data_IF_480264439961
#
_entry.id   IF_480264439961
#
_cell.length_a   1.000
_cell.length_b   1.000
_cell.length_c   1.000
_cell.angle_alpha   90.00
_cell.angle_beta   90.00
_cell.angle_gamma   90.00
#
_symmetry.space_group_name_H-M   'P 1'
#
loop_
_entity.id
_entity.type
_entity.pdbx_description
1 polymer ?
#
# COMPACT_ATOMS: atom_id res chain seq x y z
N UNK A 1 -23.71 8.13 -11.89
CA UNK A 1 -23.00 8.64 -11.40
C UNK A 1 -21.52 8.59 -12.04
N UNK A 2 -21.13 8.46 -13.28
CA UNK A 2 -20.10 8.67 -14.04
C UNK A 2 -20.06 10.16 -13.60
N UNK A 3 -20.84 11.09 -14.54
CA UNK A 3 -20.90 12.56 -14.87
C UNK A 3 -21.40 13.16 -13.73
N UNK A 4 -22.38 12.71 -12.65
CA UNK A 4 -22.55 13.40 -11.57
C UNK A 4 -21.89 13.32 -10.58
N UNK A 5 -21.36 11.98 -9.69
CA UNK A 5 -21.13 12.08 -8.57
C UNK A 5 -19.31 12.42 -8.72
N UNK A 6 -18.80 12.66 -7.45
CA UNK A 6 -17.60 13.00 -7.20
C UNK A 6 -17.46 11.85 -6.08
N UNK A 7 -16.88 11.12 -6.80
CA UNK A 7 -15.76 9.80 -5.35
C UNK A 7 -14.77 10.01 -4.76
N UNK A 8 -14.93 9.94 -3.73
CA UNK A 8 -14.02 10.26 -2.19
C UNK A 8 -12.89 8.89 -2.08
N UNK A 9 -12.39 8.87 -2.40
CA UNK A 9 -11.24 7.81 -1.60
C UNK A 9 -10.34 8.51 -0.92
N UNK A 10 -10.46 7.30 -0.11
CA UNK A 10 -9.10 7.35 1.29
C UNK A 10 -8.04 7.44 0.74
N UNK A 11 -7.03 8.41 1.56
CA UNK A 11 -5.79 8.30 1.03
C UNK A 11 -4.88 7.54 2.01
N UNK A 12 -3.76 6.71 1.00
CA UNK A 12 -3.29 5.78 1.86
C UNK A 12 -1.48 6.33 0.91
N UNK A 13 -1.06 5.79 0.00
CA UNK A 13 0.52 5.86 -0.96
C UNK A 13 -0.16 7.21 -1.57
N UNK A 14 0.72 8.16 -1.43
CA UNK A 14 0.18 9.50 -2.35
C UNK A 14 0.64 9.89 -3.43
N UNK A 15 1.85 8.91 -3.86
CA UNK A 15 2.14 8.39 -5.17
C UNK A 15 1.06 7.63 -6.03
N UNK A 16 0.84 6.64 -5.89
CA UNK A 16 -0.22 5.66 -6.09
C UNK A 16 -1.38 6.45 -6.28
N UNK A 17 -1.85 6.65 -5.09
CA UNK A 17 -3.43 7.45 -4.82
C UNK A 17 -3.13 8.50 -6.19
N UNK A 18 -2.69 9.65 -6.18
CA UNK A 18 -2.65 10.13 -7.51
C UNK A 18 -2.13 9.39 -8.81
N UNK A 19 -2.24 8.52 -9.15
CA UNK A 19 -2.24 8.06 -10.52
C UNK A 19 -3.54 6.98 -11.05
N UNK A 20 -3.87 6.51 -9.90
CA UNK A 20 -5.20 5.62 -9.29
C UNK A 20 -6.09 6.38 -9.70
N UNK A 21 -6.39 7.47 -9.05
CA UNK A 21 -7.46 8.82 -9.16
C UNK A 21 -7.46 9.55 -10.83
N UNK A 22 -5.76 9.59 -11.45
CA UNK A 22 -5.91 9.61 -12.68
C UNK A 22 -6.64 8.64 -13.41
N UNK A 23 -6.22 7.77 -13.48
CA UNK A 23 -6.72 6.26 -14.01
C UNK A 23 -8.60 6.23 -13.81
N UNK A 24 -8.46 6.47 -12.76
CA UNK A 24 -10.20 6.46 -12.85
C UNK A 24 -10.95 7.63 -12.93
N UNK A 25 -10.14 8.55 -13.34
CA UNK A 25 -10.46 10.12 -14.03
C UNK A 25 -10.85 9.61 -15.35
N UNK A 26 -9.56 9.14 -16.11
CA UNK A 26 -9.29 9.00 -17.55
C UNK A 26 -10.64 7.88 -17.87
N UNK A 27 -11.19 7.03 -16.61
CA UNK A 27 -12.89 6.34 -17.37
C UNK A 27 -13.72 6.87 -17.26
N UNK A 28 -13.56 8.33 -16.65
CA UNK A 28 -15.17 9.30 -17.03
C UNK A 28 -15.87 9.24 -15.45
N UNK A 29 -15.16 8.80 -14.72
CA UNK A 29 -15.43 9.33 -13.18
C UNK A 29 -14.76 10.75 -12.71
N UNK A 30 -14.98 10.87 -11.74
CA UNK A 30 -15.33 12.17 -11.18
C UNK A 30 -14.83 11.75 -9.81
N UNK A 31 -13.47 11.88 -9.26
CA UNK A 31 -12.75 11.31 -8.00
C UNK A 31 -11.73 12.25 -7.38
N UNK A 32 -11.81 11.80 -5.93
CA UNK A 32 -11.02 12.99 -5.57
C UNK A 32 -10.16 12.10 -4.12
N UNK A 33 -8.87 12.13 -4.27
CA UNK A 33 -8.23 11.04 -3.16
C UNK A 33 -8.31 12.13 -1.92
N UNK A 34 -8.55 11.85 -0.79
CA UNK A 34 -8.53 12.44 0.62
C UNK A 34 -7.48 12.93 0.98
N UNK A 35 -7.31 13.89 1.71
CA UNK A 35 -5.84 14.37 2.37
C UNK A 35 -5.96 14.93 3.66
N UNK A 36 -7.16 14.87 4.18
CA UNK A 36 -7.60 15.29 5.52
C UNK A 36 -6.73 14.41 6.86
N UNK A 37 -5.83 14.56 7.38
CA UNK A 37 -5.54 14.17 8.21
C UNK A 37 -5.13 14.85 9.87
N UNK A 38 -4.77 13.84 10.57
CA UNK A 38 -4.74 14.19 12.02
C UNK A 38 -5.78 13.72 13.05
N UNK A 39 -5.83 14.69 13.88
CA UNK A 39 -6.55 14.18 15.70
C UNK A 39 -7.70 14.17 15.28
N UNK A 40 -8.12 14.87 14.69
CA UNK A 40 -9.86 15.18 13.84
C UNK A 40 -10.72 13.99 13.23
N UNK A 41 -9.42 13.55 12.41
CA UNK A 41 -10.21 12.42 11.79
C UNK A 41 -10.07 10.87 12.54
N UNK A 42 -9.11 11.31 13.83
CA UNK A 42 -9.00 9.70 14.45
C UNK A 42 -10.43 10.22 15.64
N UNK A 43 -10.60 11.32 15.78
CA UNK A 43 -11.96 12.13 16.87
C UNK A 43 -13.17 11.60 16.35
N UNK A 44 -13.30 11.30 14.84
CA UNK A 44 -14.31 11.67 14.03
C UNK A 44 -14.35 9.40 13.85
N UNK A 45 -13.31 9.48 13.91
CA UNK A 45 -13.93 7.73 13.53
C UNK A 45 -13.96 6.94 14.79
N UNK A 46 -13.51 7.54 16.12
CA UNK A 46 -14.06 7.12 17.50
C UNK A 46 -15.54 7.24 17.45
N UNK A 47 -16.09 8.70 17.05
CA UNK A 47 -16.71 9.13 17.02
C UNK A 47 -18.17 8.09 16.47
N UNK A 48 -17.73 7.69 15.40
CA UNK A 48 -19.53 6.96 14.29
C UNK A 48 -18.46 5.32 14.05
N UNK A 49 -17.60 4.75 14.90
CA UNK A 49 -17.37 3.48 14.67
C UNK A 49 -17.10 3.27 16.17
N UNK A 50 -17.22 1.72 16.80
CA UNK A 50 -16.46 1.20 17.71
C UNK A 50 -15.00 1.09 18.10
N UNK A 51 -14.34 1.42 19.29
CA UNK A 51 -12.94 1.79 19.29
C UNK A 51 -12.87 0.20 19.52
N UNK A 52 -13.25 -0.93 19.95
CA UNK A 52 -12.83 -2.33 19.50
C UNK A 52 -12.79 -2.68 17.98
N UNK A 53 -13.18 -1.45 17.10
CA UNK A 53 -12.71 -1.86 15.66
C UNK A 53 -11.01 -1.58 15.35
N UNK A 54 -10.60 -2.58 14.49
CA UNK A 54 -8.81 -2.23 13.57
C UNK A 54 -9.09 -1.09 13.51
N UNK A 55 -7.69 -0.22 14.01
CA UNK A 55 -6.97 0.92 13.87
C UNK A 55 -7.67 1.55 12.20
N UNK A 56 -6.88 0.44 11.36
CA UNK A 56 -7.14 1.25 9.45
C UNK A 56 -8.43 1.43 9.36
N UNK A 57 -9.46 0.88 9.88
CA UNK A 57 -11.07 0.73 9.71
C UNK A 57 -11.15 2.90 10.47
N UNK A 58 -10.85 2.26 11.73
CA UNK A 58 -11.06 3.79 12.33
C UNK A 58 -10.74 5.07 11.68
N UNK A 59 -9.56 4.79 11.13
CA UNK A 59 -9.05 5.90 10.19
C UNK A 59 -9.42 6.13 8.69
N UNK A 60 -9.90 5.07 8.13
CA UNK A 60 -10.78 5.65 7.01
C UNK A 60 -11.95 5.89 6.88
N UNK A 61 -13.16 4.95 8.10
CA UNK A 61 -13.84 5.18 8.10
C UNK A 61 -14.05 7.12 8.49
N UNK A 62 -13.31 7.36 9.83
CA UNK A 62 -12.83 8.50 10.05
C UNK A 62 -12.79 9.65 9.09
N UNK A 63 -11.70 9.19 8.09
CA UNK A 63 -11.31 10.54 7.31
C UNK A 63 -12.31 10.64 6.06
N UNK A 64 -13.00 9.88 5.77
CA UNK A 64 -14.11 9.67 4.79
C UNK A 64 -15.75 10.63 5.37
N UNK A 65 -15.89 10.26 7.04
CA UNK A 65 -16.83 11.03 7.18
C UNK A 65 -16.47 12.36 7.72
N UNK A 66 -15.71 12.56 8.16
CA UNK A 66 -14.94 13.86 8.37
C UNK A 66 -14.77 14.92 7.01
N UNK A 67 -14.55 14.51 6.08
CA UNK A 67 -14.66 14.97 4.71
C UNK A 67 -15.92 15.42 4.48
N UNK A 68 -17.39 14.45 4.90
CA UNK A 68 -18.02 14.73 4.38
C UNK A 68 -18.72 15.87 5.35
N UNK A 69 -18.94 16.26 6.36
CA UNK A 69 -18.81 17.08 7.63
C UNK A 69 -17.75 18.67 7.47
N UNK A 70 -16.79 18.25 6.26
CA UNK A 70 -16.21 19.50 6.49
C UNK A 70 -16.80 20.69 5.48
N UNK A 71 -18.14 20.46 5.10
CA UNK A 71 -18.69 21.39 4.02
C UNK A 71 -17.83 21.52 2.76
N UNK A 72 -16.75 21.21 2.55
CA UNK A 72 -16.36 21.51 1.56
C UNK A 72 -17.19 20.68 0.13
N UNK A 73 -18.08 19.71 0.19
CA UNK A 73 -18.56 18.71 -0.88
C UNK A 73 -20.24 18.71 -1.00
N UNK A 74 -20.61 18.62 -2.06
CA UNK A 74 -22.01 18.63 -2.25
C UNK A 74 -22.30 17.18 -1.66
N UNK A 75 -23.37 16.95 -0.89
CA UNK A 75 -23.60 15.51 -0.10
C UNK A 75 -24.46 14.73 -1.66
N UNK A 76 -25.38 15.55 -2.08
CA UNK A 76 -26.13 15.13 -3.32
C UNK A 76 -25.44 14.25 -4.06
N UNK A 77 -24.52 14.94 -4.33
CA UNK A 77 -23.17 14.37 -6.13
C UNK A 77 -22.02 14.04 -5.43
N UNK A 78 -22.19 13.25 -3.91
CA UNK A 78 -21.00 13.03 -3.53
C UNK A 78 -21.40 11.20 -3.23
N UNK A 79 -20.01 10.63 -3.52
CA UNK A 79 -20.20 8.98 -3.36
C UNK A 79 -18.62 8.62 -2.77
N UNK A 80 -18.75 7.75 -2.15
CA UNK A 80 -17.29 6.76 -1.32
C UNK A 80 -17.24 5.49 -1.93
N UNK A 81 -15.42 5.25 -1.84
CA UNK A 81 -15.17 4.37 -2.02
C UNK A 81 -14.37 3.70 -1.26
N UNK A 82 -14.54 2.19 -0.66
CA UNK A 82 -14.05 1.29 -0.32
C UNK A 82 -13.44 0.14 -0.22
N UNK A 83 -12.28 -0.39 0.01
CA UNK A 83 -12.04 -1.79 -0.65
C UNK A 83 -12.93 -2.83 0.46
N UNK A 84 -12.90 -4.00 -0.26
CA UNK A 84 -13.56 -5.12 0.44
C UNK A 84 -13.32 -6.43 0.38
N UNK A 85 -11.99 -6.83 0.95
CA UNK A 85 -11.19 -8.05 0.79
C UNK A 85 -12.34 -9.35 0.01
N UNK A 86 -13.28 -9.78 1.48
CA UNK A 86 -13.94 -10.94 1.57
C UNK A 86 -12.95 -12.08 1.84
N UNK A 87 -12.10 -12.12 3.13
CA UNK A 87 -11.36 -12.94 4.11
C UNK A 87 -11.77 -12.79 5.20
N UNK A 88 -10.61 -13.54 6.00
CA UNK A 88 -10.97 -13.76 7.47
C UNK A 88 -10.81 -12.53 8.21
N UNK A 89 -10.02 -11.43 7.61
CA UNK A 89 -9.30 -10.13 8.40
C UNK A 89 -10.55 -9.05 8.06
N UNK A 90 -10.51 -8.35 8.84
CA UNK A 90 -11.97 -7.10 9.22
C UNK A 90 -11.99 -6.96 8.15
N UNK A 91 -10.95 -6.03 7.34
CA UNK A 91 -10.94 -5.52 6.13
C UNK A 91 -12.26 -5.54 5.32
N UNK A 92 -12.83 -7.06 5.31
CA UNK A 92 -14.09 -7.26 4.49
C UNK A 92 -15.31 -6.84 4.85
N UNK A 93 -15.47 -6.60 6.58
CA UNK A 93 -16.48 -5.93 7.04
C UNK A 93 -16.55 -4.19 6.80
N UNK A 94 -15.32 -3.78 6.54
CA UNK A 94 -14.94 -2.12 6.74
C UNK A 94 -16.68 -1.39 5.59
N UNK A 95 -17.23 -1.93 4.50
CA UNK A 95 -18.03 -1.17 4.26
C UNK A 95 -19.50 -1.47 4.71
N UNK A 96 -19.62 -2.50 5.67
CA UNK A 96 -20.88 -2.36 6.75
C UNK A 96 -20.82 -1.52 7.51
N UNK A 97 -19.55 -1.85 8.13
CA UNK A 97 -19.29 -0.56 9.39
C UNK A 97 -19.55 1.32 8.89
N UNK A 98 -18.87 1.18 7.36
CA UNK A 98 -19.10 2.36 6.97
C UNK A 98 -20.75 3.14 6.91
N UNK A 99 -21.09 1.75 6.41
CA UNK A 99 -22.63 1.90 5.97
C UNK A 99 -23.72 2.56 7.25
N UNK A 100 -23.23 2.04 8.35
CA UNK A 100 -23.38 1.89 10.18
C UNK A 100 -22.77 3.58 10.55
N UNK A 101 -21.96 4.15 10.32
CA UNK A 101 -21.32 5.13 10.30
C UNK A 101 -22.21 6.11 9.89
N UNK A 102 -22.38 6.13 8.29
CA UNK A 102 -23.20 7.13 7.71
C UNK A 102 -24.85 7.31 7.95
N UNK A 103 -25.26 6.23 8.32
CA UNK A 103 -26.28 5.81 9.33
C UNK A 103 -26.56 6.67 10.67
N UNK A 104 -25.46 7.08 11.69
CA UNK A 104 -24.98 7.58 12.55
C UNK A 104 -24.47 8.74 12.47
N UNK A 105 -24.27 9.20 11.28
CA UNK A 105 -24.05 10.52 10.99
C UNK A 105 -25.77 11.54 10.30
N UNK A 106 -26.54 10.49 9.47
CA UNK A 106 -27.80 11.04 9.69
C UNK A 106 -27.42 11.34 7.58
N UNK A 107 -26.60 10.44 7.08
CA UNK A 107 -26.02 10.80 5.48
C UNK A 107 -26.54 9.01 4.71
N UNK A 108 -27.41 8.74 5.31
CA UNK A 108 -27.41 7.09 4.39
C UNK A 108 -28.07 6.95 3.02
N UNK A 109 -28.09 8.44 2.39
CA UNK A 109 -28.13 8.45 1.35
C UNK A 109 -26.82 8.50 -0.04
N UNK A 110 -25.87 8.88 0.68
CA UNK A 110 -24.03 8.72 -0.17
C UNK A 110 -24.38 7.37 -0.42
N UNK A 111 -24.36 7.11 -1.93
CA UNK A 111 -23.99 5.76 -2.24
C UNK A 111 -22.03 5.57 -1.43
N UNK A 112 -22.36 4.27 -1.22
CA UNK A 112 -20.68 3.56 -0.81
C UNK A 112 -20.62 2.87 -1.56
N UNK A 113 -19.24 2.77 -2.84
CA UNK A 113 -18.88 1.78 -3.58
C UNK A 113 -17.91 0.71 -2.87
N UNK A 114 -18.13 -0.41 -3.28
CA UNK A 114 -17.05 -1.57 -2.85
C UNK A 114 -16.30 -1.89 -3.93
N UNK A 115 -15.33 -1.55 -3.46
CA UNK A 115 -14.09 -1.82 -4.73
C UNK A 115 -13.71 -3.60 -4.01
N UNK A 116 -14.62 -4.29 -4.65
CA UNK A 116 -14.24 -6.01 -5.11
C UNK A 116 -14.17 -6.42 -6.11
N UNK A 117 -13.04 -7.60 -6.13
CA UNK A 117 -12.85 -8.39 -7.20
C UNK A 117 -13.65 -9.84 -7.05
N UNK A 118 -14.29 -9.84 -6.41
CA UNK A 118 -14.88 -11.31 -5.71
C UNK A 118 -16.24 -11.51 -6.28
N UNK A 119 -16.90 -10.10 -6.82
CA UNK A 119 -18.31 -9.93 -7.26
C UNK A 119 -19.16 -9.93 -5.46
N UNK A 120 -18.80 -9.65 -4.71
CA UNK A 120 -19.00 -9.85 -3.20
C UNK A 120 -20.69 -8.48 -3.29
N UNK A 121 -19.81 -7.47 -3.99
CA UNK A 121 -21.96 -6.82 -4.03
C UNK A 121 -21.80 -6.27 -5.61
N UNK A 122 -22.66 -6.11 -6.11
CA UNK A 122 -22.96 -5.16 -7.22
C UNK A 122 -23.78 -3.62 -7.08
N UNK A 123 -22.80 -3.03 -7.72
CA UNK A 123 -22.99 -1.44 -7.59
C UNK A 123 -23.64 -0.85 -9.16
N UNK A 124 -24.93 -0.35 -8.57
CA UNK A 124 -25.26 0.31 -9.35
C UNK A 124 -24.62 1.39 -9.78
N UNK A 125 -23.92 1.83 -11.14
CA UNK A 125 -23.27 2.79 -11.92
C UNK A 125 -22.19 3.22 -11.81
N UNK A 126 -21.36 1.66 -10.81
CA UNK A 126 -19.51 1.86 -11.22
C UNK A 126 -19.69 0.40 -11.49
N UNK A 127 -18.52 0.36 -12.41
CA UNK A 127 -18.36 -0.89 -13.41
C UNK A 127 -16.76 -0.57 -13.44
N UNK A 128 -16.27 -1.89 -12.64
CA UNK A 128 -15.04 -2.39 -12.69
C UNK A 128 -14.63 -3.52 -13.63
N UNK A 129 -14.24 -2.84 -15.41
CA UNK A 129 -14.33 -3.65 -16.37
C UNK A 129 -12.54 -3.44 -16.36
N UNK A 130 -11.90 -4.77 -17.48
CA UNK A 130 -10.97 -5.50 -17.82
C UNK A 130 -9.80 -4.15 -18.21
N UNK A 131 -10.74 -3.16 -18.80
CA UNK A 131 -9.67 -1.90 -18.95
C UNK A 131 -9.20 -1.36 -17.59
N UNK A 132 -10.27 -0.90 -17.14
CA UNK A 132 -9.60 -0.17 -15.86
C UNK A 132 -8.94 -0.90 -15.09
N UNK A 133 -9.18 -2.10 -14.74
CA UNK A 133 -8.17 -2.85 -13.99
C UNK A 133 -6.58 -3.23 -14.66
N UNK A 134 -6.10 -2.92 -16.27
CA UNK A 134 -4.99 -2.52 -16.72
C UNK A 134 -4.50 -1.68 -16.45
N UNK A 135 -5.68 -0.26 -16.18
CA UNK A 135 -4.96 1.27 -15.53
C UNK A 135 -4.63 0.98 -14.25
N UNK A 136 -5.02 0.58 -13.51
CA UNK A 136 -4.59 0.75 -12.31
C UNK A 136 -3.69 -0.28 -12.02
N UNK A 137 -3.10 -1.19 -12.96
CA UNK A 137 -2.04 -2.05 -12.73
C UNK A 137 -0.99 -0.99 -13.41
N UNK A 138 -1.19 -0.71 -14.32
CA UNK A 138 -0.54 0.37 -14.80
C UNK A 138 0.04 1.49 -13.97
N UNK A 139 -0.73 2.02 -13.61
CA UNK A 139 -0.88 2.93 -12.34
C UNK A 139 -0.03 2.78 -10.71
N UNK A 140 -0.20 1.39 -10.82
CA UNK A 140 0.89 0.56 -9.41
C UNK A 140 1.99 0.54 -9.61
N UNK A 141 2.73 -0.03 -11.42
CA UNK A 141 3.74 0.05 -11.82
C UNK A 141 4.35 1.28 -11.42
N UNK A 142 3.93 2.31 -12.17
CA UNK A 142 4.31 3.58 -11.80
C UNK A 142 4.80 4.02 -10.21
N UNK A 143 3.68 3.78 -9.28
CA UNK A 143 4.09 4.16 -8.23
C UNK A 143 4.55 3.59 -7.60
N UNK A 144 5.38 2.26 -8.10
CA UNK A 144 6.30 1.13 -7.54
C UNK A 144 7.63 1.79 -7.45
N UNK A 145 7.78 2.36 -9.27
CA UNK A 145 8.73 2.75 -9.48
C UNK A 145 9.02 4.31 -8.95
N UNK A 146 8.27 4.96 -9.01
CA UNK A 146 8.66 6.33 -8.17
C UNK A 146 8.48 5.94 -6.77
N UNK A 147 7.89 5.53 -5.96
CA UNK A 147 8.48 4.98 -4.38
C UNK A 147 9.76 4.47 -4.62
N UNK A 148 9.89 3.71 -5.28
CA UNK A 148 11.32 2.84 -4.78
C UNK A 148 12.74 3.80 -5.19
N UNK A 149 12.28 4.01 -6.40
CA UNK A 149 13.25 5.32 -6.82
C UNK A 149 13.67 6.24 -6.23
N UNK A 150 12.74 6.98 -5.29
CA UNK A 150 12.57 8.12 -4.33
C UNK A 150 13.44 7.69 -3.49
N UNK A 151 13.04 6.57 -2.95
CA UNK A 151 13.35 6.12 -1.16
C UNK A 151 14.62 5.84 -1.41
N UNK A 152 15.36 5.11 -2.95
CA UNK A 152 16.72 5.06 -3.16
C UNK A 152 17.58 6.45 -3.29
N UNK A 153 17.12 7.15 -3.93
CA UNK A 153 17.67 8.52 -4.43
C UNK A 153 17.71 9.41 -2.76
N UNK A 154 16.71 9.81 -2.22
CA UNK A 154 16.69 10.96 -1.55
C UNK A 154 17.71 10.83 -0.12
N UNK A 155 18.15 9.48 0.17
CA UNK A 155 18.80 9.68 1.24
C UNK A 155 20.05 10.34 0.63
N UNK A 156 20.96 10.40 -0.25
CA UNK A 156 21.72 10.22 -0.77
C UNK A 156 22.30 11.40 -1.88
N UNK A 157 20.77 12.50 -2.38
CA UNK A 157 20.84 13.12 -2.85
C UNK A 157 21.65 14.59 -2.31
N UNK A 158 22.55 15.07 -3.09
CA UNK A 158 23.37 15.88 -3.54
C UNK A 158 22.60 17.50 -3.05
N UNK A 159 21.65 17.63 -3.73
CA UNK A 159 20.75 18.53 -4.20
C UNK A 159 19.45 18.74 -3.06
N UNK A 160 19.24 18.54 -1.75
CA UNK A 160 18.09 18.63 -1.10
C UNK A 160 16.73 18.69 -2.23
N UNK A 161 15.99 17.81 -1.56
CA UNK A 161 14.33 17.61 -2.03
C UNK A 161 14.43 17.22 -3.84
N UNK A 162 15.82 16.88 -4.62
CA UNK A 162 15.78 16.77 -5.89
C UNK A 162 15.03 15.81 -6.52
N UNK A 163 15.04 14.56 -5.57
CA UNK A 163 14.57 13.03 -5.75
C UNK A 163 12.90 13.68 -5.92
N UNK A 164 12.31 14.07 -4.73
CA UNK A 164 11.06 14.65 -4.55
C UNK A 164 10.49 15.02 -5.83
N UNK A 165 11.06 16.67 -5.77
CA UNK A 165 10.94 17.72 -7.39
C UNK A 165 10.88 16.88 -8.11
N UNK A 166 11.66 15.89 -8.99
CA UNK A 166 11.51 14.89 -9.74
C UNK A 166 10.36 13.81 -9.72
N UNK A 167 10.07 13.24 -8.65
CA UNK A 167 8.95 12.67 -8.21
C UNK A 167 7.96 13.18 -8.63
N UNK A 168 7.38 14.45 -8.41
CA UNK A 168 6.40 15.48 -8.33
C UNK A 168 6.61 15.74 -10.25
N UNK A 169 7.43 15.63 -10.50
CA UNK A 169 7.03 15.91 -12.33
C UNK A 169 6.73 14.97 -12.88
N UNK A 170 7.74 13.81 -12.42
CA UNK A 170 6.84 12.43 -13.20
C UNK A 170 5.10 12.04 -12.75
N UNK A 171 4.89 12.50 -11.77
CA UNK A 171 3.36 12.06 -10.95
C UNK A 171 2.19 12.89 -12.09
N UNK A 172 3.44 14.67 -12.01
CA UNK A 172 1.75 14.85 -13.38
C UNK A 172 2.25 14.68 -14.62
N UNK A 173 3.25 14.40 -15.44
CA UNK A 173 3.21 13.96 -16.24
C UNK A 173 2.27 12.70 -16.56
N UNK A 174 2.75 11.56 -15.74
CA UNK A 174 1.41 10.32 -16.01
C UNK A 174 0.56 10.54 -15.64
N UNK A 175 0.15 11.51 -15.10
CA UNK A 175 -1.86 11.60 -14.53
C UNK A 175 -2.08 12.50 -15.81
N UNK A 176 -1.44 13.16 -16.11
CA UNK A 176 -2.00 13.95 -17.91
C UNK A 176 -1.87 13.06 -19.54
N UNK A 177 -0.70 11.84 -19.08
CA UNK A 177 -0.98 10.77 -19.76
C UNK A 177 -2.18 9.72 -19.49
N UNK A 178 -2.63 9.49 -18.51
CA UNK A 178 -3.35 8.98 -17.99
C UNK A 178 -4.75 9.65 -18.72
N UNK A 179 -4.87 10.73 -18.44
CA UNK A 179 -6.41 11.60 -19.10
C UNK A 179 -6.17 11.41 -20.33
N UNK A 180 -5.14 11.57 -21.24
CA UNK A 180 -5.28 11.88 -22.65
C UNK A 180 -5.04 9.91 -23.36
N UNK A 181 -4.96 9.19 -22.33
CA UNK A 181 -5.33 7.58 -22.88
C UNK A 181 -4.18 7.46 -23.31
N UNK A 182 -2.73 7.91 -22.99
CA UNK A 182 -1.29 7.48 -23.28
C UNK A 182 -0.80 6.25 -22.07
N UNK A 183 -1.01 6.43 -20.59
CA UNK A 183 -0.45 5.80 -20.13
C UNK A 183 -0.51 4.37 -19.94
N UNK A 184 -1.66 3.68 -20.57
CA UNK A 184 -1.77 2.30 -20.42
C UNK A 184 -1.07 1.06 -21.64
N UNK A 185 -0.89 1.84 -22.69
CA UNK A 185 -0.24 1.01 -23.24
C UNK A 185 1.15 0.33 -23.21
N UNK A 186 0.81 -1.48 -22.94
CA UNK A 186 2.19 -1.92 -22.43
C UNK A 186 3.90 -1.27 -23.01
N UNK A 187 3.80 -1.00 -24.40
CA UNK A 187 5.00 -0.76 -24.68
C UNK A 187 5.25 0.60 -23.78
N UNK A 188 4.19 1.91 -23.68
CA UNK A 188 4.20 2.75 -23.22
C UNK A 188 4.99 2.50 -21.97
N UNK A 189 4.17 1.51 -20.61
CA UNK A 189 4.38 1.41 -19.58
C UNK A 189 6.03 1.16 -19.64
N UNK A 190 6.45 0.29 -20.26
CA UNK A 190 7.80 -0.11 -20.23
C UNK A 190 8.78 1.06 -20.82
N UNK A 191 8.98 1.60 -21.50
CA UNK A 191 9.42 2.96 -21.79
C UNK A 191 9.33 4.12 -20.59
N UNK A 192 8.17 4.17 -20.48
CA UNK A 192 8.36 5.67 -19.69
C UNK A 192 8.82 5.26 -18.19
N UNK A 193 8.52 4.09 -17.42
CA UNK A 193 9.42 2.98 -16.43
C UNK A 193 10.98 3.30 -16.27
N UNK A 194 11.35 3.06 -17.61
CA UNK A 194 12.64 3.28 -17.58
C UNK A 194 13.23 4.55 -18.12
N UNK A 195 12.40 5.12 -18.57
CA UNK A 195 13.05 6.51 -18.82
C UNK A 195 12.79 7.43 -17.40
N UNK A 196 12.14 6.95 -16.31
CA UNK A 196 12.08 7.21 -15.11
C UNK A 196 13.24 7.28 -14.79
N UNK A 197 13.40 5.85 -14.44
CA UNK A 197 14.77 5.37 -13.19
C UNK A 197 16.09 6.09 -14.41
N UNK A 198 16.01 6.07 -15.62
CA UNK A 198 17.43 6.94 -16.07
C UNK A 198 17.33 7.90 -15.57
N UNK A 199 16.25 9.01 -15.34
CA UNK A 199 16.40 10.11 -14.87
C UNK A 199 17.25 10.29 -13.70
N UNK A 200 16.07 9.13 -12.40
CA UNK A 200 16.80 9.44 -10.97
C UNK A 200 18.05 8.92 -11.27
N UNK A 201 18.87 8.04 -11.48
CA UNK A 201 20.11 7.83 -11.94
C UNK A 201 20.90 8.37 -12.73
N UNK A 202 20.27 9.72 -12.88
CA UNK A 202 21.19 10.74 -13.55
C UNK A 202 21.37 12.19 -12.18
N UNK A 203 20.07 11.83 -11.36
CA UNK A 203 20.58 13.14 -10.52
C UNK A 203 21.79 12.61 -9.43
N UNK A 204 22.35 13.78 -9.06
CA UNK A 204 24.05 13.76 -8.05
C UNK A 204 23.87 13.09 -7.08
N UNK A 205 24.36 12.10 -6.34
CA UNK A 205 24.22 11.51 -4.78
C UNK A 205 25.38 11.43 -4.27
N UNK A 206 25.29 11.51 -3.37
CA UNK A 206 26.60 11.20 -2.06
C UNK A 206 27.13 9.62 -1.82
N UNK A 207 28.34 8.81 -1.42
CA UNK A 207 28.32 7.81 -0.97
C UNK A 207 28.65 7.68 0.29
N UNK A 208 27.84 8.42 0.70
CA UNK A 208 27.97 8.25 2.49
C UNK A 208 27.02 7.00 2.85
N UNK A 209 27.50 6.10 3.58
CA UNK A 209 26.61 5.27 4.44
C UNK A 209 25.32 5.81 5.23
N UNK A 210 24.35 4.96 5.24
CA UNK A 210 23.32 5.42 5.54
C UNK A 210 22.56 3.91 6.61
N UNK A 211 22.39 4.54 7.74
CA UNK A 211 21.27 3.00 8.25
C UNK A 211 20.29 2.72 7.28
N UNK A 212 20.49 1.61 7.40
CA UNK A 212 19.05 0.98 6.48
C UNK A 212 17.83 0.39 7.09
N UNK A 213 16.40 0.88 7.02
CA UNK A 213 15.49 0.67 7.86
C UNK A 213 14.60 -0.05 6.76
N UNK A 214 14.30 -1.46 6.69
CA UNK A 214 12.72 -1.86 5.78
C UNK A 214 11.98 -1.51 7.02
N UNK A 215 10.51 -1.29 6.13
CA UNK A 215 9.39 -1.68 6.69
C UNK A 215 8.11 -2.14 5.97
N UNK A 216 7.77 -3.19 7.25
CA UNK A 216 7.16 -4.06 6.99
C UNK A 216 5.35 -3.91 7.33
N UNK A 217 4.28 -4.40 7.05
CA UNK A 217 3.03 -4.36 8.19
C UNK A 217 2.02 -4.63 7.56
N UNK A 218 1.36 -4.24 7.81
CA UNK A 218 -0.22 -4.24 8.09
C UNK A 218 -0.55 -3.16 7.16
N UNK A 219 -1.07 -3.11 5.85
CA UNK A 219 -0.94 -2.19 4.58
C UNK A 219 -1.06 -1.16 4.37
N UNK A 220 -2.33 -0.66 5.45
CA UNK A 220 -2.66 0.90 5.73
C UNK A 220 -1.71 1.42 6.33
N UNK A 221 -1.67 1.12 7.62
CA UNK A 221 -0.35 1.21 8.45
C UNK A 221 0.77 1.37 8.16
N UNK A 222 1.57 0.46 7.33
CA UNK A 222 2.88 0.48 6.96
C UNK A 222 3.06 1.58 5.59
N UNK A 223 1.67 1.87 4.82
CA UNK A 223 1.82 3.03 3.19
C UNK A 223 1.20 4.08 3.70
N UNK A 224 -0.13 4.78 4.90
CA UNK A 224 -0.60 5.43 4.71
C UNK A 224 0.00 6.08 6.50
N UNK A 225 0.65 7.75 6.08
CA UNK A 225 1.01 8.75 6.80
C UNK A 225 0.22 8.86 7.92
N UNK A 226 -1.03 9.08 7.80
CA UNK A 226 -2.35 8.75 8.72
C UNK A 226 -2.00 8.16 9.93
N UNK A 227 -1.88 6.78 9.41
CA UNK A 227 -1.93 5.44 10.38
C UNK A 227 -0.59 5.33 10.95
N UNK A 228 0.61 5.72 10.77
CA UNK A 228 1.44 5.85 11.34
C UNK A 228 2.67 6.75 11.63
N UNK A 229 1.84 7.53 12.27
CA UNK A 229 2.51 8.93 12.42
C UNK A 229 3.34 9.79 11.15
N UNK A 230 3.45 9.61 9.92
CA UNK A 230 4.25 10.01 9.42
C UNK A 230 6.03 9.48 9.45
N UNK A 231 5.81 8.00 9.51
CA UNK A 231 6.96 7.37 9.85
C UNK A 231 8.29 7.46 8.97
N UNK A 232 7.93 7.14 7.53
CA UNK A 232 8.98 7.90 6.38
C UNK A 232 9.43 9.19 6.53
N UNK A 233 8.75 10.15 6.71
CA UNK A 233 9.37 11.62 7.44
C UNK A 233 10.20 11.37 8.87
N UNK A 234 9.86 10.59 9.85
CA UNK A 234 10.58 10.46 10.77
C UNK A 234 11.86 9.88 10.92
N UNK A 235 11.77 8.69 9.82
CA UNK A 235 13.01 8.02 9.57
C UNK A 235 13.84 8.90 8.74
N UNK A 236 13.72 10.04 7.90
CA UNK A 236 14.25 11.05 6.78
C UNK A 236 14.53 11.91 8.34
N UNK A 237 14.30 12.57 9.06
CA UNK A 237 14.76 13.28 9.85
C UNK A 237 15.60 12.75 10.80
N UNK A 238 15.99 11.15 11.00
CA UNK A 238 17.27 10.15 11.42
C UNK A 238 18.00 10.57 10.63
N UNK A 239 17.97 10.84 9.38
CA UNK A 239 19.11 10.45 8.28
C UNK A 239 19.38 9.14 7.25
N UNK A 240 18.12 8.40 7.64
CA UNK A 240 17.96 6.46 7.49
C UNK A 240 17.94 6.37 5.60
N UNK A 241 18.18 5.51 5.41
CA UNK A 241 17.68 4.72 4.20
C UNK A 241 16.72 4.46 4.29
N UNK A 242 15.37 4.19 4.14
CA UNK A 242 14.39 3.14 4.31
C UNK A 242 13.99 2.85 2.85
N UNK A 243 13.38 1.59 3.37
CA UNK A 243 12.35 0.69 1.96
C UNK A 243 11.07 -0.02 2.46
N UNK A 244 10.20 0.05 1.62
CA UNK A 244 8.48 -0.48 2.08
C UNK A 244 9.13 -1.58 0.52
N UNK A 245 8.11 -2.60 0.56
CA UNK A 245 7.88 -3.45 -0.34
C UNK A 245 6.68 -3.00 -0.86
N UNK A 246 6.72 -3.02 -2.38
CA UNK A 246 5.95 -2.19 -3.54
C UNK A 246 4.70 -3.09 -3.08
N UNK A 247 2.93 -1.98 -3.62
CA UNK A 247 2.13 -2.74 -3.92
C UNK A 247 1.78 -3.74 -4.85
N UNK A 248 2.89 -3.85 -5.99
CA UNK A 248 2.19 -5.17 -6.75
C UNK A 248 2.78 -6.76 -5.89
N UNK A 249 3.52 -6.38 -4.88
CA UNK A 249 3.38 -7.50 -4.23
C UNK A 249 2.46 -8.01 -3.65
N UNK A 250 1.62 -7.08 -2.60
CA UNK A 250 0.86 -7.54 -2.63
C UNK A 250 -0.80 -7.61 -3.14
N UNK A 251 -0.71 -7.22 -4.43
CA UNK A 251 -1.83 -7.53 -5.38
C UNK A 251 -1.48 -8.75 -5.80
N UNK A 252 -0.48 -9.64 -5.95
CA UNK A 252 0.02 -10.45 -6.95
C UNK A 252 -0.20 -11.69 -5.39
N UNK A 253 0.35 -11.66 -4.02
CA UNK A 253 -0.08 -12.26 -2.96
C UNK A 253 -1.70 -12.57 -2.62
N UNK A 254 -2.49 -11.77 -3.09
CA UNK A 254 -4.07 -11.52 -2.92
C UNK A 254 -4.65 -12.66 -4.18
N UNK A 255 -4.06 -12.27 -5.55
CA UNK A 255 -4.37 -13.46 -6.46
C UNK A 255 -3.97 -15.24 -6.04
N UNK A 256 -2.43 -14.98 -5.38
CA UNK A 256 -1.54 -16.05 -5.09
C UNK A 256 -2.55 -16.73 -3.70
N UNK A 257 -3.12 -16.18 -2.98
CA UNK A 257 -4.09 -16.77 -2.05
C UNK A 257 -5.30 -17.96 -2.41
N UNK A 258 -5.86 -17.38 -3.35
CA UNK A 258 -6.81 -18.20 -4.58
C UNK A 258 -5.57 -19.59 -4.71
N UNK A 259 -4.38 -19.55 -5.45
CA UNK A 259 -4.06 -20.38 -6.15
C UNK A 259 -3.25 -21.44 -4.83
N UNK A 260 -3.10 -20.86 -3.77
CA UNK A 260 -2.58 -21.42 -2.60
C UNK A 260 -4.17 -22.40 -1.98
N UNK A 261 -4.50 -21.71 -1.63
CA UNK A 261 -6.24 -22.11 -1.02
C UNK A 261 -6.15 -23.59 -1.89
N UNK A 262 -6.61 -23.05 -3.59
CA UNK A 262 -6.96 -24.47 -4.23
C UNK A 262 -6.59 -25.50 -4.30
N UNK A 263 -4.99 -25.28 -3.98
CA UNK A 263 -3.57 -26.97 -3.77
C UNK A 263 -3.92 -27.03 -2.45
N UNK A 264 -4.35 -26.37 -1.17
CA UNK A 264 -4.31 -27.19 0.06
C UNK A 264 -5.65 -27.60 0.18
N UNK A 265 -7.10 -26.99 -0.10
CA UNK A 265 -8.41 -27.12 0.33
C UNK A 265 -9.44 -27.81 -0.96
N UNK A 266 -8.81 -27.68 -2.04
CA UNK A 266 -9.31 -27.49 -3.58
C UNK A 266 -10.31 -26.50 -3.62
N UNK A 267 -11.25 -26.72 -4.58
CA UNK A 267 -12.50 -26.02 -4.60
C UNK A 267 -12.53 -25.86 -6.63
N UNK A 268 -12.95 -24.67 -6.95
CA UNK A 268 -13.31 -24.33 -8.10
C UNK A 268 -12.17 -24.08 -9.20
N UNK A 269 -11.70 -25.25 -9.99
CA UNK A 269 -11.06 -25.37 -11.45
C UNK A 269 -10.96 -24.15 -12.06
N UNK A 270 -12.44 -23.79 -12.17
CA UNK A 270 -12.42 -22.42 -13.00
C UNK A 270 -11.90 -21.49 -12.47
N UNK A 271 -12.06 -20.72 -11.06
CA UNK A 271 -11.82 -19.88 -10.61
C UNK A 271 -10.08 -19.99 -10.24
N UNK A 272 -9.88 -21.23 -10.26
CA UNK A 272 -8.45 -21.74 -9.99
C UNK A 272 -7.13 -21.31 -11.64
N UNK A 273 -8.16 -21.45 -12.35
CA UNK A 273 -7.38 -21.28 -14.31
C UNK A 273 -7.52 -19.53 -14.49
N UNK A 274 -8.74 -18.87 -13.69
CA UNK A 274 -8.46 -17.24 -14.09
C UNK A 274 -7.50 -16.68 -13.20
N UNK A 275 -7.16 -16.81 -11.63
CA UNK A 275 -6.06 -16.57 -11.07
C UNK A 275 -4.81 -17.03 -11.83
N UNK A 276 -5.04 -18.35 -12.03
CA UNK A 276 -3.52 -18.53 -12.62
C UNK A 276 -3.54 -17.39 -13.73
N UNK A 277 -4.48 -16.92 -15.00
CA UNK A 277 -3.74 -16.34 -16.10
C UNK A 277 -3.83 -14.64 -15.56
N UNK A 278 -4.26 -14.52 -14.42
CA UNK A 278 -4.13 -13.10 -13.89
C UNK A 278 -2.79 -13.19 -12.90
N UNK A 279 -1.96 -14.29 -12.37
CA UNK A 279 -0.85 -14.38 -11.96
C UNK A 279 0.05 -14.18 -13.24
N UNK A 280 -0.33 -14.98 -14.35
CA UNK A 280 1.01 -14.76 -15.45
C UNK A 280 1.20 -12.95 -15.75
N UNK A 281 -0.15 -12.13 -15.96
CA UNK A 281 0.18 -11.16 -16.33
C UNK A 281 0.59 -9.88 -15.45
N UNK A 282 0.52 -10.81 -13.96
CA UNK A 282 0.92 -9.58 -13.05
C UNK A 282 2.54 -10.15 -13.10
N UNK A 283 3.06 -11.22 -13.27
CA UNK A 283 4.66 -11.46 -13.26
C UNK A 283 4.98 -10.41 -14.80
N UNK A 284 3.72 -10.80 -15.75
CA UNK A 284 5.00 -10.07 -16.81
C UNK A 284 4.79 -8.49 -16.28
N UNK A 285 3.69 -7.70 -15.60
CA UNK A 285 3.87 -6.73 -15.07
C UNK A 285 5.16 -6.24 -14.58
N UNK A 286 5.16 -7.01 -13.36
CA UNK A 286 6.24 -7.28 -12.23
C UNK A 286 7.46 -7.16 -13.18
N UNK A 287 8.15 -8.01 -14.27
CA UNK A 287 8.94 -7.83 -15.01
C UNK A 287 9.35 -6.59 -15.31
N UNK A 288 8.07 -5.67 -16.34
CA UNK A 288 8.62 -4.26 -16.70
C UNK A 288 9.20 -3.37 -15.61
N UNK A 289 8.50 -3.56 -14.12
CA UNK A 289 9.16 -2.53 -13.25
C UNK A 289 10.80 -3.42 -12.91
N UNK A 290 11.05 -4.54 -12.45
CA UNK A 290 12.15 -4.72 -12.12
C UNK A 290 13.15 -4.25 -13.61
N UNK A 291 13.08 -4.69 -14.73
CA UNK A 291 13.54 -4.40 -16.05
C UNK A 291 14.17 -3.10 -15.34
N UNK A 292 13.11 -1.75 -15.34
CA UNK A 292 13.17 -0.24 -14.58
C UNK A 292 13.96 -0.52 -13.35
N UNK A 293 13.97 -1.07 -12.47
CA UNK A 293 14.53 -0.36 -11.57
C UNK A 293 16.09 -1.19 -11.63
N UNK A 294 16.54 -2.11 -12.14
CA UNK A 294 17.49 -2.57 -12.76
C UNK A 294 18.52 -2.36 -13.19
N UNK A 295 17.98 -0.13 -13.66
CA UNK A 295 19.14 0.31 -14.34
C UNK A 295 19.99 1.13 -12.79
N UNK A 296 21.47 0.67 -13.32
CA UNK A 296 21.95 1.33 -12.32
C UNK A 296 22.60 2.50 -12.30
N UNK A 297 22.57 3.16 -11.37
CA UNK A 297 22.94 2.44 -9.89
C UNK A 297 21.98 1.85 -9.36
N UNK A 298 20.88 1.38 -9.71
CA UNK A 298 19.77 1.18 -8.59
C UNK A 298 19.77 -0.76 -9.01
N UNK A 299 19.43 -1.63 -7.93
CA UNK A 299 19.05 -2.99 -8.21
C UNK A 299 18.00 -3.22 -8.07
N UNK A 300 16.90 -3.72 -8.50
CA UNK A 300 15.86 -4.29 -7.97
C UNK A 300 15.67 -5.25 -6.91
N UNK A 301 14.26 -4.59 -6.16
CA UNK A 301 13.65 -5.54 -5.16
C UNK A 301 14.01 -7.51 -5.66
N UNK A 302 13.96 -8.67 -4.64
CA UNK A 302 13.64 -9.68 -5.02
C UNK A 302 12.22 -9.75 -5.61
N UNK A 303 11.96 -10.61 -6.57
CA UNK A 303 10.58 -10.59 -7.17
C UNK A 303 9.50 -11.77 -6.00
N UNK A 304 8.25 -11.44 -6.36
CA UNK A 304 7.33 -11.95 -5.68
C UNK A 304 7.40 -13.48 -5.55
N UNK A 305 8.09 -14.48 -6.36
CA UNK A 305 8.66 -15.56 -6.23
C UNK A 305 9.39 -15.61 -5.33
N UNK A 306 10.46 -14.76 -5.62
CA UNK A 306 11.84 -14.92 -4.99
C UNK A 306 11.14 -14.87 -2.98
N UNK A 307 10.48 -13.70 -3.12
CA UNK A 307 10.06 -13.24 -1.72
C UNK A 307 9.28 -14.70 -0.97
N UNK A 308 8.37 -14.95 -1.77
CA UNK A 308 7.40 -16.10 -1.74
C UNK A 308 8.32 -17.35 -1.00
N UNK A 309 9.53 -17.86 -1.87
CA UNK A 309 10.11 -18.66 -1.43
C UNK A 309 10.76 -18.54 0.04
N UNK A 310 11.01 -17.56 0.63
CA UNK A 310 11.75 -16.84 1.79
C UNK A 310 10.85 -17.76 2.72
N UNK A 311 9.21 -18.01 2.64
CA UNK A 311 8.45 -18.25 3.55
C UNK A 311 8.34 -19.58 3.53
N UNK A 312 9.30 -20.47 2.62
CA UNK A 312 8.95 -21.75 2.52
C UNK A 312 9.86 -22.71 4.16
N UNK A 313 9.39 -23.24 4.87
CA UNK A 313 9.83 -23.85 5.99
C UNK A 313 10.51 -22.83 6.88
N UNK A 314 9.49 -21.51 7.08
CA UNK A 314 9.37 -20.62 7.81
C UNK A 314 7.82 -20.38 8.69
N UNK A 315 6.85 -20.19 7.74
CA UNK A 315 5.66 -20.20 8.17
C UNK A 315 4.76 -20.83 6.42
N UNK A 316 4.19 -21.19 7.08
CA UNK A 316 3.56 -21.93 6.22
C UNK A 316 2.07 -21.05 5.34
N UNK A 317 1.98 -21.66 4.06
CA UNK A 317 1.53 -20.37 3.08
C UNK A 317 -0.35 -20.91 3.68
N UNK A 318 -0.87 -21.47 3.95
CA UNK A 318 -2.20 -21.65 4.94
C UNK A 318 -2.22 -20.27 5.63
N UNK A 319 -1.34 -19.66 6.00
CA UNK A 319 -1.62 -18.66 7.00
C UNK A 319 -2.05 -17.14 5.99
N UNK A 320 -2.24 -16.85 5.42
CA UNK A 320 -3.11 -16.42 3.87
C UNK A 320 -4.32 -15.29 4.27
N UNK A 321 -4.69 -14.87 5.75
CA UNK A 321 -5.46 -14.11 6.01
C UNK A 321 -4.42 -12.50 6.61
N UNK A 322 -5.10 -11.36 5.98
CA UNK A 322 -4.87 -10.39 5.88
C UNK A 322 -3.49 -10.38 4.88
N UNK A 323 -2.50 -10.01 5.81
CA UNK A 323 -1.15 -9.95 4.86
C UNK A 323 -0.69 -11.16 5.27
N UNK A 324 -0.98 -12.04 5.99
CA UNK A 324 -0.77 -13.70 6.24
C UNK A 324 1.03 -14.02 6.19
N UNK A 325 1.73 -14.69 5.90
CA UNK A 325 2.51 -15.25 5.40
C UNK A 325 3.76 -13.97 4.87
N UNK A 326 3.05 -13.31 4.21
CA UNK A 326 3.86 -12.20 3.17
C UNK A 326 4.82 -11.38 4.01
N UNK A 327 4.12 -10.97 5.29
CA UNK A 327 4.81 -10.59 6.37
C UNK A 327 6.35 -11.00 6.84
N UNK A 328 6.30 -12.05 6.81
CA UNK A 328 7.36 -12.68 7.37
C UNK A 328 8.53 -12.70 6.25
N UNK A 329 7.50 -12.95 4.58
CA UNK A 329 8.65 -13.19 3.85
C UNK A 329 9.07 -11.89 3.33
N UNK A 330 8.76 -10.50 3.19
CA UNK A 330 9.05 -9.37 3.25
C UNK A 330 9.94 -9.36 4.13
N UNK A 331 9.98 -9.89 5.92
CA UNK A 331 11.14 -8.70 6.41
C UNK A 331 12.43 -9.55 6.12
N UNK A 332 12.22 -11.33 5.67
CA UNK A 332 13.74 -11.93 5.46
C UNK A 332 14.07 -11.14 4.07
N UNK A 333 13.26 -10.88 3.11
CA UNK A 333 13.65 -10.19 2.20
C UNK A 333 14.62 -9.15 2.46
N UNK A 334 13.74 -8.46 3.38
CA UNK A 334 14.63 -6.95 3.32
C UNK A 334 15.51 -7.28 4.68
N UNK A 335 15.89 -8.07 4.69
CA UNK A 335 17.54 -8.57 5.02
C UNK A 335 18.27 -9.20 5.14
N UNK A 336 17.92 -9.93 3.97
CA UNK A 336 18.79 -10.10 2.82
C UNK A 336 19.02 -9.34 1.56
N UNK A 337 18.33 -8.47 1.50
CA UNK A 337 18.57 -6.66 0.51
C UNK A 337 19.33 -5.50 1.44
N UNK A 338 20.00 -6.07 2.55
CA UNK A 338 20.51 -5.10 3.37
C UNK A 338 19.96 -4.65 4.17
N UNK A 339 18.82 -4.61 4.91
CA UNK A 339 18.32 -3.45 5.60
C UNK A 339 17.90 -4.25 6.46
N UNK A 340 19.10 -4.93 7.63
CA UNK A 340 19.06 -5.52 8.91
C UNK A 340 18.01 -4.74 9.92
N UNK A 341 17.61 -3.63 10.00
CA UNK A 341 16.61 -3.01 10.66
C UNK A 341 15.03 -2.65 10.09
N UNK A 342 13.96 -3.72 10.76
CA UNK A 342 12.83 -3.85 10.51
C UNK A 342 11.88 -3.23 11.30
N UNK A 343 11.26 -2.05 10.93
CA UNK A 343 10.13 -1.91 11.74
C UNK A 343 8.72 -2.74 11.00
N UNK A 344 7.91 -3.86 12.17
CA UNK A 344 6.98 -4.20 11.23
C UNK A 344 5.89 -3.19 12.33
N UNK A 345 5.18 -2.73 11.39
CA UNK A 345 4.51 -1.40 11.33
C UNK A 345 2.73 -2.17 11.85
N UNK A 346 2.28 -2.43 12.83
CA UNK A 346 0.90 -3.27 13.16
C UNK A 346 0.22 -2.02 13.81
N UNK A 347 -0.95 -2.52 13.50
CA UNK A 347 -2.51 -1.78 14.11
C UNK A 347 -2.91 -2.77 15.65
N UNK A 348 -2.66 -2.32 16.77
CA UNK A 348 -3.31 -3.27 17.99
C UNK A 348 -4.05 -4.06 17.65
N UNK A 349 -4.02 -5.10 18.08
CA UNK A 349 -4.74 -6.04 18.00
C UNK A 349 -5.21 -6.98 16.54
N UNK A 350 -4.37 -6.03 16.05
CA UNK A 350 -4.59 -6.59 14.39
C UNK A 350 -3.69 -8.83 14.37
N UNK A 351 -4.52 -9.73 14.55
CA UNK A 351 -4.89 -10.67 14.35
C UNK A 351 -3.43 -11.48 13.16
N UNK A 352 -3.48 -11.13 12.07
CA UNK A 352 -3.06 -11.51 11.32
C UNK A 352 -1.07 -11.28 11.63
N UNK A 353 -1.24 -9.85 12.02
CA UNK A 353 0.11 -9.09 12.44
C UNK A 353 0.69 -9.75 13.56
N UNK A 354 -0.26 -10.01 14.39
CA UNK A 354 0.70 -10.76 15.93
C UNK A 354 1.49 -11.89 15.18
N UNK A 355 0.58 -12.92 14.81
CA UNK A 355 0.83 -14.44 13.99
C UNK A 355 1.98 -13.87 13.50
N UNK A 356 2.16 -13.66 12.14
CA UNK A 356 2.81 -13.80 11.00
C UNK A 356 3.40 -12.41 10.90
N UNK A 357 3.61 -11.30 11.55
CA UNK A 357 4.43 -10.07 11.85
C UNK A 357 5.71 -10.86 12.94
N UNK A 358 5.07 -9.74 14.10
CA UNK A 358 5.54 -10.26 15.44
C UNK A 358 5.72 -11.30 15.82
N UNK A 359 4.62 -12.25 15.95
CA UNK A 359 5.01 -14.13 16.18
C UNK A 359 6.15 -14.85 15.61
N UNK A 360 6.78 -14.18 14.41
CA UNK A 360 7.35 -14.87 13.65
C UNK A 360 9.28 -14.34 13.93
N UNK A 361 9.23 -12.76 14.75
CA UNK A 361 10.71 -12.16 15.08
C UNK A 361 11.61 -12.86 15.39
N UNK A 362 11.06 -13.97 16.36
CA UNK A 362 12.59 -14.53 16.99
C UNK A 362 12.78 -16.10 15.89
N UNK A 363 11.65 -16.59 15.05
CA UNK A 363 12.32 -17.54 13.95
C UNK A 363 12.97 -17.16 13.24
N UNK A 364 12.68 -15.77 12.55
CA UNK A 364 13.17 -14.78 11.44
C UNK A 364 15.07 -14.53 12.31
N UNK A 365 15.09 -14.33 13.55
CA UNK A 365 16.26 -14.32 13.72
C UNK A 365 16.98 -15.26 14.15
N UNK A 366 16.49 -16.66 14.30
CA UNK A 366 16.91 -18.38 13.85
C UNK A 366 17.63 -18.15 12.70
N UNK A 367 17.12 -17.57 11.95
CA UNK A 367 17.83 -17.50 10.55
C UNK A 367 18.64 -16.56 10.04
N UNK A 368 18.40 -15.13 10.24
CA UNK A 368 19.03 -13.99 9.91
C UNK A 368 19.58 -13.45 11.65
N UNK A 369 20.34 -13.96 12.17
CA UNK A 369 21.25 -13.81 13.33
C UNK A 369 21.25 -11.60 13.08
N UNK A 370 21.64 -11.00 12.17
CA UNK A 370 21.59 -9.75 11.91
C UNK A 370 20.43 -9.31 12.52
N UNK A 371 18.99 -9.42 12.17
CA UNK A 371 17.92 -8.93 12.42
C UNK A 371 17.53 -8.35 13.07
N UNK A 372 17.56 -6.85 13.51
CA UNK A 372 16.93 -5.66 14.61
C UNK A 372 15.41 -5.57 13.98
N UNK A 373 14.88 -6.65 14.51
CA UNK A 373 13.50 -6.32 14.10
C UNK A 373 12.77 -5.28 15.31
N UNK A 374 12.03 -4.51 15.25
CA UNK A 374 10.97 -3.91 16.06
C UNK A 374 9.49 -3.88 15.42
N UNK A 375 8.59 -4.87 16.20
CA UNK A 375 7.13 -4.69 16.34
C UNK A 375 6.12 -3.39 16.92
N UNK A 376 5.62 -2.38 16.17
CA UNK A 376 5.42 -1.19 16.68
C UNK A 376 3.81 -0.97 16.66
N UNK A 377 3.29 -0.92 17.69
CA UNK A 377 2.25 -0.99 17.51
C UNK A 377 1.39 0.35 17.17
N UNK A 378 0.14 0.60 16.59
CA UNK A 378 -0.41 2.05 16.29
C UNK A 378 -1.40 1.81 16.72
N UNK A 379 -2.22 2.51 17.68
CA UNK A 379 -3.70 2.63 17.31
C UNK A 379 -3.92 4.34 18.07
N UNK A 380 -5.68 4.30 18.12
CA UNK A 380 -6.32 5.99 18.55
C UNK A 380 -5.75 6.34 19.44
N UNK A 381 -4.76 5.74 20.51
CA UNK A 381 -4.59 6.12 22.21
C UNK A 381 -3.04 6.10 22.00
N UNK A 382 -2.06 5.54 21.32
CA UNK A 382 -0.77 5.52 21.52
C UNK A 382 -0.02 6.75 21.07
N UNK A 383 0.67 7.01 21.79
CA UNK A 383 1.50 7.92 22.39
C UNK A 383 2.21 8.44 21.15
N UNK A 384 2.61 9.19 19.68
CA UNK A 384 3.99 9.13 18.86
C UNK A 384 4.99 9.32 19.58
N UNK A 385 5.22 9.34 20.76
CA UNK A 385 6.73 10.03 21.29
C UNK A 385 7.19 8.26 21.76
N UNK A 386 6.65 7.64 22.32
CA UNK A 386 6.96 6.14 22.62
C UNK A 386 6.93 5.55 21.50
N UNK A 387 6.27 5.54 20.45
CA UNK A 387 6.75 4.79 19.30
C UNK A 387 8.23 5.38 18.57
N UNK A 388 8.06 7.14 18.58
CA UNK A 388 9.49 7.79 17.73
C UNK A 388 10.79 7.27 18.86
N UNK A 389 10.98 7.27 20.04
CA UNK A 389 11.81 6.94 21.40
C UNK A 389 12.02 5.42 21.08
N UNK A 390 11.03 4.44 20.93
CA UNK A 390 11.52 2.81 20.52
C UNK A 390 12.25 3.10 19.11
N UNK A 391 11.93 3.75 17.98
CA UNK A 391 12.60 3.73 16.96
C UNK A 391 14.06 3.99 16.96
N UNK A 392 14.23 5.22 17.93
CA UNK A 392 15.73 5.64 18.08
C UNK A 392 16.25 4.17 18.53
N UNK A 393 15.44 3.55 19.67
CA UNK A 393 16.02 2.51 20.52
C UNK A 393 17.19 1.64 19.51
N UNK A 394 15.91 0.91 18.48
CA UNK A 394 16.53 0.16 17.39
C UNK A 394 17.76 0.90 16.66
N UNK A 395 17.66 2.32 16.23
CA UNK A 395 18.79 2.83 15.37
C UNK A 395 19.87 3.36 16.16
N UNK A 396 19.78 2.89 17.47
CA UNK A 396 21.34 3.29 18.71
C UNK A 396 21.59 2.11 18.53
N UNK A 397 21.31 0.80 18.27
CA UNK A 397 21.69 -0.45 18.54
C UNK A 397 21.94 -1.41 16.79
N UNK A 398 21.75 -0.02 15.68
CA UNK A 398 22.08 -0.75 14.42
C UNK A 398 23.48 -0.87 14.02
N UNK A 399 23.61 -1.69 13.48
CA UNK A 399 25.08 -2.30 13.18
C UNK A 399 25.41 -1.77 11.60
#
# INVERSE_FOLDING_TARGET
MKKTHTILIPGMLPMHFSLLQAALVSCGYKAEVLHNTGREVIETGLKYVNNDICYPALLVIGQLINALESGKYDLEYTALIITQTGGGCRASNYIYLLRKALEKAGLTHIPVISLNVNGLEQQPGFHLDASMVHKFLAAVVYGDTLMYLTNKTRPYEVVHGAADRLAQKWLARLSEAFKSGKAQALGTIKQLTKAIAHEFAGLPITNKEKIKVGIVGEIYIKYAALGNNNLEAFLQRQNCEYMLPGLMNFIMYCVDTYLTDYKLYGGSFIKYSVNKSAMWYLKYMEGILHQALSIAPFSAPATYEETKAMAKGVIGYGNNMGEGWLLTAEMLELVHSGYTNIICAQPFGCLPNHIAGRGMINKIKEIAEEANILALDYDASAARVNQENRIKLMLATAK
#
